data_IF_593954962381
#
_entry.id   IF_593954962381
#
_cell.length_a   1.000
_cell.length_b   1.000
_cell.length_c   1.000
_cell.angle_alpha   90.00
_cell.angle_beta   90.00
_cell.angle_gamma   90.00
#
_symmetry.space_group_name_H-M   'P 1'
#
loop_
_entity.id
_entity.type
_entity.pdbx_description
1 polymer ?
#
# COMPACT_ATOMS: atom_id res chain seq x y z
N UNK A 1 13.87 -8.07 -11.52
CA UNK A 1 13.85 -8.74 -10.13
C UNK A 1 13.98 -7.57 -9.05
N UNK A 2 12.88 -6.68 -9.09
CA UNK A 2 13.26 -5.74 -7.82
C UNK A 2 11.47 -4.95 -7.12
N UNK A 3 10.94 -6.25 -6.90
CA UNK A 3 9.44 -6.03 -6.30
C UNK A 3 9.43 -6.47 -4.47
N UNK A 4 10.82 -7.16 -4.56
CA UNK A 4 11.04 -7.64 -2.88
C UNK A 4 11.43 -6.36 -2.27
N UNK A 5 12.55 -5.53 -2.65
CA UNK A 5 13.43 -4.33 -1.60
C UNK A 5 12.81 -3.07 -1.62
N UNK A 6 11.75 -2.66 -2.51
CA UNK A 6 10.79 -1.53 -2.34
C UNK A 6 9.79 -1.96 -2.03
N UNK A 7 9.48 -1.55 -0.77
CA UNK A 7 8.01 -2.37 -0.06
C UNK A 7 6.82 -1.74 -1.08
N UNK A 8 5.34 -2.69 -1.11
CA UNK A 8 4.15 -1.93 -1.35
C UNK A 8 3.91 -0.96 -1.71
N UNK A 9 4.18 -0.17 -0.78
CA UNK A 9 3.61 1.42 -0.37
C UNK A 9 4.50 2.35 -2.12
N UNK A 10 5.82 1.99 -2.44
CA UNK A 10 6.53 2.14 -3.33
C UNK A 10 5.89 1.67 -4.80
N UNK A 11 5.71 0.50 -4.88
CA UNK A 11 4.95 -0.19 -5.77
C UNK A 11 3.78 0.98 -6.24
N UNK A 12 3.29 1.13 -5.42
CA UNK A 12 1.42 1.98 -5.00
C UNK A 12 2.03 2.77 -6.07
N UNK A 13 2.83 3.48 -5.56
CA UNK A 13 3.04 4.97 -5.92
C UNK A 13 3.76 4.79 -7.52
N UNK A 14 4.98 4.12 -7.44
CA UNK A 14 5.33 3.80 -8.99
C UNK A 14 4.24 4.02 -10.30
N UNK A 15 3.03 2.94 -9.69
CA UNK A 15 2.14 2.56 -10.53
C UNK A 15 1.10 3.91 -10.83
N UNK A 16 0.46 4.51 -9.90
CA UNK A 16 -0.03 5.92 -9.60
C UNK A 16 0.74 6.77 -10.08
N UNK A 17 2.23 7.12 -10.54
CA UNK A 17 2.87 7.78 -10.78
C UNK A 17 2.94 7.93 -12.82
N UNK A 18 2.94 6.03 -13.06
CA UNK A 18 2.86 5.39 -14.40
C UNK A 18 1.46 6.06 -14.63
N UNK A 19 0.31 6.02 -14.02
CA UNK A 19 -1.01 7.09 -14.86
C UNK A 19 -1.85 5.74 -14.57
N UNK A 20 -1.40 4.60 -14.18
CA UNK A 20 -2.31 3.38 -13.32
C UNK A 20 -3.20 3.69 -12.26
N UNK A 21 -4.25 3.09 -12.66
CA UNK A 21 -5.18 3.29 -12.18
C UNK A 21 -4.94 2.38 -10.89
N UNK A 22 -4.42 2.20 -9.93
CA UNK A 22 -4.55 1.21 -8.66
C UNK A 22 -5.21 1.65 -7.64
N UNK A 23 -5.83 0.37 -7.03
CA UNK A 23 -6.97 0.87 -6.31
C UNK A 23 -6.83 0.30 -5.18
N UNK A 24 -6.91 0.45 -3.73
CA UNK A 24 -6.77 0.08 -2.63
C UNK A 24 -6.52 -1.12 -2.17
N UNK A 25 -7.68 -1.83 -3.31
CA UNK A 25 -7.31 -3.58 -3.15
C UNK A 25 -6.28 -4.08 -3.51
N UNK A 26 -5.50 -3.37 -4.33
CA UNK A 26 -4.16 -3.82 -5.28
C UNK A 26 -3.08 -3.77 -4.13
N UNK A 27 -3.21 -2.67 -3.53
CA UNK A 27 -2.28 -2.26 -2.42
C UNK A 27 -2.40 -3.62 -1.47
N UNK A 28 -3.41 -3.71 -0.69
CA UNK A 28 -3.64 -4.96 -0.11
C UNK A 28 -3.34 -5.93 -0.34
N UNK A 29 -3.75 -6.68 -1.46
CA UNK A 29 -3.23 -7.91 -2.50
C UNK A 29 -1.60 -7.78 -2.30
N UNK A 30 -0.83 -6.79 -2.43
CA UNK A 30 0.63 -6.73 -2.71
C UNK A 30 1.03 -7.00 -1.37
N UNK A 31 0.73 -5.86 -0.27
CA UNK A 31 1.04 -6.33 1.50
C UNK A 31 1.20 -7.32 1.31
N UNK A 32 -0.07 -7.98 1.13
CA UNK A 32 -0.63 -9.52 1.64
C UNK A 32 0.48 -10.49 1.25
N UNK A 33 0.74 -10.43 -0.20
CA UNK A 33 1.84 -11.05 -0.78
C UNK A 33 3.23 -11.10 -0.40
N UNK A 34 3.58 -10.04 0.08
CA UNK A 34 5.13 -9.47 1.10
C UNK A 34 4.90 -9.84 2.51
N UNK A 35 3.98 -10.26 2.86
CA UNK A 35 3.47 -11.00 4.84
C UNK A 35 3.26 -12.18 4.58
N UNK A 36 3.43 -13.17 3.05
CA UNK A 36 3.28 -14.35 2.59
C UNK A 36 1.88 -14.64 3.34
N UNK A 37 1.11 -13.71 3.47
CA UNK A 37 -0.32 -14.05 4.02
C UNK A 37 -0.89 -13.97 3.52
N UNK A 38 -2.66 -14.33 3.15
CA UNK A 38 -3.88 -13.49 2.27
C UNK A 38 -3.95 -12.52 2.55
N UNK A 39 -4.73 -11.59 1.82
CA UNK A 39 -4.88 -10.77 2.19
C UNK A 39 -6.33 -10.03 3.12
N UNK A 40 -7.23 -10.98 3.36
CA UNK A 40 -8.02 -11.76 4.37
C UNK A 40 -7.70 -11.51 5.80
N UNK A 41 -6.65 -12.04 5.79
CA UNK A 41 -5.85 -12.57 7.00
C UNK A 41 -5.07 -11.38 7.86
N UNK A 42 -5.11 -10.13 7.23
CA UNK A 42 -4.30 -8.72 7.61
C UNK A 42 -5.23 -8.54 8.49
N UNK A 43 -4.54 -8.31 9.97
CA UNK A 43 -5.42 -7.42 10.98
C UNK A 43 -6.07 -5.75 11.03
N UNK A 44 -6.30 -5.44 11.78
CA UNK A 44 -6.53 -4.11 11.63
C UNK A 44 -5.52 -3.22 11.66
N UNK A 45 -5.26 -3.63 13.04
CA UNK A 45 -3.32 -2.83 13.20
C UNK A 45 -2.40 -3.39 12.25
N UNK A 46 -2.75 -4.36 11.56
CA UNK A 46 -1.51 -4.45 10.01
C UNK A 46 -1.93 -3.73 9.47
N UNK A 47 -3.57 -3.67 8.92
CA UNK A 47 -3.71 -2.43 7.41
C UNK A 47 -3.68 -1.48 8.49
N UNK A 48 -3.95 -0.95 9.60
CA UNK A 48 -3.56 0.98 10.27
C UNK A 48 -2.11 0.59 9.51
N UNK A 49 -1.07 0.41 9.77
CA UNK A 49 0.67 0.35 10.34
C UNK A 49 0.91 0.21 8.33
N UNK A 50 0.04 -0.18 7.51
CA UNK A 50 0.13 -0.33 6.08
C UNK A 50 -0.43 0.87 5.35
N UNK A 51 -1.02 1.42 5.68
CA UNK A 51 -1.93 2.60 5.37
C UNK A 51 -1.12 3.77 6.14
N UNK A 52 -1.02 4.08 7.10
CA UNK A 52 0.11 5.08 7.70
C UNK A 52 1.53 4.90 7.03
N UNK A 53 1.96 3.79 6.47
CA UNK A 53 3.44 4.04 5.80
C UNK A 53 2.92 4.43 4.49
N UNK A 54 2.05 3.92 3.97
CA UNK A 54 1.69 4.39 2.42
C UNK A 54 1.27 6.03 2.11
N UNK A 55 0.79 6.46 3.32
CA UNK A 55 0.48 7.43 3.67
C UNK A 55 1.46 8.30 3.59
N UNK A 56 2.70 8.14 4.31
CA UNK A 56 4.15 8.58 4.64
C UNK A 56 4.79 9.00 3.67
N UNK A 57 4.74 7.83 2.66
CA UNK A 57 5.72 8.01 1.30
C UNK A 57 4.69 8.66 0.15
N UNK A 58 3.33 8.65 0.04
CA UNK A 58 2.45 9.70 -0.72
C UNK A 58 2.94 10.86 -0.16
N UNK A 59 2.92 10.97 0.86
CA UNK A 59 3.28 12.24 1.40
C UNK A 59 4.51 13.22 1.35
N UNK A 60 5.69 12.41 1.24
CA UNK A 60 6.85 12.76 0.60
C UNK A 60 6.99 12.92 -0.73
N UNK A 61 6.20 12.09 -1.71
CA UNK A 61 5.79 12.07 -2.98
C UNK A 61 4.88 13.62 -3.59
N UNK A 62 4.17 13.91 -2.66
CA UNK A 62 3.35 14.93 -2.82
C UNK A 62 1.92 14.61 -2.87
N UNK A 63 1.69 13.36 -3.07
CA UNK A 63 0.31 12.70 -3.41
C UNK A 63 -0.49 13.37 -2.49
N UNK A 64 -1.89 13.19 -2.08
CA UNK A 64 -3.16 13.00 -1.45
C UNK A 64 -3.22 11.89 -0.76
N UNK A 65 -2.84 11.67 0.87
CA UNK A 65 -2.78 10.63 1.85
C UNK A 65 -4.23 10.12 1.35
N UNK A 66 -4.59 8.66 1.62
CA UNK A 66 -5.78 7.87 1.65
C UNK A 66 -6.36 8.36 3.24
N UNK A 67 -7.37 8.79 3.25
CA UNK A 67 -8.25 8.41 4.54
C UNK A 67 -8.16 7.34 5.17
N UNK A 68 -8.31 7.23 6.26
CA UNK A 68 -7.67 6.17 7.44
C UNK A 68 -9.13 5.10 7.12
N UNK A 69 -9.16 3.74 7.34
CA UNK A 69 -10.30 3.08 7.44
C UNK A 69 -11.34 3.41 8.41
N UNK A 70 -12.01 4.42 8.55
CA UNK A 70 -12.93 4.41 9.42
C UNK A 70 -14.25 3.35 9.65
N UNK A 71 -13.95 2.00 10.51
CA UNK A 71 -14.84 1.12 11.03
C UNK A 71 -16.47 2.00 10.94
#
# INVERSE_FOLDING_TARGET
>A
MIFLKAGAEYCYIALKKAGVSVNLSFFWNLKAASLKKHSMMLTQEEKEKALEALNTVLAKEGMRAIDPIKD
#
